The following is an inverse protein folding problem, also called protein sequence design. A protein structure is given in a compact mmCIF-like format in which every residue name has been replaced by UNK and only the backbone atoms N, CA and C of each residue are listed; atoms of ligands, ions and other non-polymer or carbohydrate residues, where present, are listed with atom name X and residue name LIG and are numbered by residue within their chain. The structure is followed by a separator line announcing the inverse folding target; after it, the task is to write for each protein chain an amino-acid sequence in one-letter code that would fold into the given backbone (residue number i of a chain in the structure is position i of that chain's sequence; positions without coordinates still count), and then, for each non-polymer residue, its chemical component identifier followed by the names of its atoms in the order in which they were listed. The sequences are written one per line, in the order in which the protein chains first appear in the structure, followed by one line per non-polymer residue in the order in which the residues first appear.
data_IF_512748661099
#
_entry.id   IF_512748661099
#
_cell.length_a   1.000
_cell.length_b   1.000
_cell.length_c   1.000
_cell.angle_alpha   90.00
_cell.angle_beta   90.00
_cell.angle_gamma   90.00
#
_symmetry.space_group_name_H-M   'P 1'
#
loop_
_entity.id
_entity.type
_entity.pdbx_description
1 polymer ?
#
# COMPACT_ATOMS: atom_id res chain seq x y z
N UNK A 1 18.68 -5.95 9.31
CA UNK A 1 17.42 -6.73 10.12
C UNK A 1 17.46 -8.15 10.29
N UNK A 2 18.89 -8.86 9.92
CA UNK A 2 18.99 -10.43 10.15
C UNK A 2 18.03 -11.32 10.43
N UNK A 3 17.13 -10.86 8.86
CA UNK A 3 16.28 -12.40 8.41
C UNK A 3 16.70 -13.76 8.23
N UNK A 4 17.29 -13.79 9.01
CA UNK A 4 18.00 -15.62 8.53
C UNK A 4 16.89 -16.68 7.96
N UNK A 5 15.51 -16.43 8.26
CA UNK A 5 14.75 -17.78 7.16
C UNK A 5 14.55 -16.90 5.73
N UNK A 6 14.86 -15.90 5.55
CA UNK A 6 14.66 -15.46 4.20
C UNK A 6 15.52 -16.06 2.98
N UNK A 7 15.02 -17.06 2.26
CA UNK A 7 15.59 -17.52 1.07
C UNK A 7 15.36 -17.30 -0.12
N UNK A 8 15.78 -16.78 -0.69
CA UNK A 8 15.58 -16.20 -2.27
C UNK A 8 16.19 -17.36 -3.47
N UNK A 9 15.43 -17.66 -4.00
CA UNK A 9 15.81 -18.41 -5.52
C UNK A 9 15.97 -17.26 -6.69
N UNK A 10 16.85 -17.05 -7.23
CA UNK A 10 17.23 -16.51 -8.84
C UNK A 10 17.17 -17.26 -9.37
N UNK A 11 15.73 -17.24 -10.29
CA UNK A 11 16.09 -18.13 -11.69
C UNK A 11 16.99 -17.32 -12.92
N UNK A 12 17.92 -17.85 -13.01
CA UNK A 12 19.16 -17.20 -14.01
C UNK A 12 19.19 -17.55 -15.26
N UNK A 13 18.04 -17.35 -16.25
CA UNK A 13 18.11 -18.13 -17.78
C UNK A 13 18.52 -17.27 -18.72
N UNK A 14 19.45 -15.89 -18.16
CA UNK A 14 20.09 -14.84 -19.23
C UNK A 14 19.31 -14.37 -20.30
N UNK A 15 17.97 -14.26 -20.31
CA UNK A 15 17.36 -13.91 -21.76
C UNK A 15 16.50 -12.94 -20.74
N UNK A 16 15.61 -12.09 -21.78
CA UNK A 16 14.89 -11.06 -21.76
C UNK A 16 14.16 -10.91 -23.02
N UNK A 17 12.98 -10.07 -23.41
CA UNK A 17 12.67 -9.93 -24.71
C UNK A 17 13.21 -9.50 -25.79
N UNK A 18 14.32 -8.81 -26.04
CA UNK A 18 15.24 -8.29 -27.05
C UNK A 18 16.64 -8.78 -26.65
N UNK A 19 16.48 -10.28 -26.16
CA UNK A 19 17.79 -11.01 -26.27
C UNK A 19 18.39 -11.46 -25.02
N UNK A 20 19.80 -11.64 -24.99
CA UNK A 20 20.49 -11.82 -24.35
C UNK A 20 21.17 -10.78 -23.35
N UNK A 21 21.09 -11.26 -21.56
CA UNK A 21 20.82 -9.98 -20.91
C UNK A 21 22.27 -9.87 -21.10
N UNK A 22 23.56 -10.23 -21.73
CA UNK A 22 24.51 -10.03 -21.32
C UNK A 22 25.06 -8.66 -22.54
N UNK A 23 23.66 -7.87 -22.90
CA UNK A 23 24.19 -6.86 -23.53
C UNK A 23 23.62 -5.78 -22.33
N UNK A 24 22.70 -5.69 -21.48
CA UNK A 24 21.87 -4.66 -21.10
C UNK A 24 22.33 -4.99 -19.13
N UNK A 25 22.81 -6.23 -18.73
CA UNK A 25 22.80 -6.65 -17.52
C UNK A 25 24.02 -7.37 -17.36
N UNK A 26 25.24 -7.34 -16.87
CA UNK A 26 26.19 -7.97 -16.94
C UNK A 26 27.10 -7.78 -15.47
N UNK A 27 26.20 -7.71 -14.35
CA UNK A 27 26.38 -7.62 -12.94
C UNK A 27 26.63 -9.07 -12.07
N UNK A 28 27.84 -8.88 -11.13
CA UNK A 28 28.00 -9.99 -9.92
C UNK A 28 26.83 -9.96 -9.41
N UNK A 29 25.35 -10.31 -9.34
CA UNK A 29 24.29 -10.60 -8.66
C UNK A 29 25.38 -11.27 -7.24
N UNK A 30 25.44 -12.00 -7.15
CA UNK A 30 26.10 -12.89 -6.28
C UNK A 30 27.23 -12.04 -5.13
N UNK A 31 27.76 -11.29 -6.23
CA UNK A 31 28.76 -10.65 -5.27
C UNK A 31 28.68 -9.34 -4.46
N UNK A 32 26.90 -8.38 -5.39
CA UNK A 32 26.13 -7.25 -4.81
C UNK A 32 25.40 -8.12 -3.49
N UNK A 33 24.81 -9.02 -3.15
CA UNK A 33 24.47 -9.78 -1.91
C UNK A 33 24.83 -9.78 -1.30
N UNK A 34 26.04 -10.64 -1.54
CA UNK A 34 27.74 -10.82 -0.65
C UNK A 34 28.02 -9.76 -0.22
N UNK A 35 27.94 -8.60 -0.59
CA UNK A 35 28.42 -6.95 0.12
C UNK A 35 27.27 -6.61 0.97
N UNK A 36 26.27 -6.64 0.88
CA UNK A 36 24.68 -6.68 1.86
C UNK A 36 24.84 -7.75 3.06
N UNK A 37 25.69 -8.77 3.13
CA UNK A 37 26.04 -9.48 4.21
C UNK A 37 24.93 -10.88 4.19
N UNK A 38 24.20 -11.05 2.97
CA UNK A 38 23.63 -12.20 2.72
C UNK A 38 24.76 -13.41 1.99
N UNK A 39 24.24 -14.66 2.70
CA UNK A 39 24.74 -15.66 2.21
C UNK A 39 24.30 -15.98 0.57
N UNK A 40 25.35 -16.32 -0.01
CA UNK A 40 25.00 -16.84 -1.51
C UNK A 40 25.56 -18.02 -1.96
N UNK A 41 24.68 -18.99 -2.74
CA UNK A 41 24.89 -20.39 -3.19
C UNK A 41 24.88 -20.17 -4.90
N UNK A 42 25.60 -20.17 -5.26
CA UNK A 42 25.82 -20.03 -7.21
C UNK A 42 25.99 -21.54 -7.66
N UNK A 43 25.28 -20.71 -8.98
CA UNK A 43 25.80 -21.82 -10.23
C UNK A 43 24.87 -23.26 -10.01
N UNK A 44 24.15 -23.10 -9.26
CA UNK A 44 23.10 -24.36 -8.74
C UNK A 44 22.13 -24.73 -10.41
N UNK A 45 22.29 -26.11 -10.30
CA UNK A 45 21.78 -26.27 -11.95
C UNK A 45 20.06 -26.16 -11.65
N UNK A 46 19.87 -25.56 -12.46
CA UNK A 46 17.77 -25.86 -12.40
C UNK A 46 17.13 -26.95 -13.06
N UNK A 47 17.81 -28.00 -13.45
CA UNK A 47 17.38 -29.15 -14.02
C UNK A 47 17.93 -30.21 -13.26
N UNK A 48 18.33 -29.85 -11.80
CA UNK A 48 18.78 -31.13 -10.92
C UNK A 48 17.99 -30.10 -9.61
N UNK A 49 16.73 -31.71 -9.15
CA UNK A 49 15.93 -31.07 -8.50
C UNK A 49 16.80 -31.25 -7.24
N UNK A 50 17.52 -32.32 -6.84
CA UNK A 50 18.25 -32.83 -5.94
C UNK A 50 19.43 -31.66 -5.30
N UNK A 51 20.16 -31.14 -6.34
CA UNK A 51 21.14 -29.68 -6.30
C UNK A 51 20.34 -29.01 -5.74
N UNK A 52 19.34 -28.54 -6.29
CA UNK A 52 17.74 -27.18 -5.80
C UNK A 52 17.73 -27.58 -4.33
N UNK A 53 17.29 -28.75 -3.85
CA UNK A 53 16.74 -29.27 -2.60
C UNK A 53 18.22 -28.75 -1.60
N UNK A 54 19.16 -29.50 -1.69
CA UNK A 54 20.51 -29.78 -1.32
C UNK A 54 20.80 -28.06 -0.99
N UNK A 55 20.72 -27.05 -1.80
CA UNK A 55 21.09 -25.66 -1.53
C UNK A 55 19.97 -24.71 -0.71
N UNK A 56 18.33 -25.04 -0.40
CA UNK A 56 17.84 -24.93 0.21
C UNK A 56 17.96 -24.76 1.35
N UNK A 57 18.31 -26.78 1.77
CA UNK A 57 19.03 -27.42 2.94
C UNK A 57 20.19 -26.69 3.55
N UNK A 58 21.20 -26.24 2.87
CA UNK A 58 22.14 -25.32 2.99
C UNK A 58 21.56 -24.12 3.54
N UNK A 59 21.23 -23.52 2.86
CA UNK A 59 20.46 -22.25 3.19
C UNK A 59 19.71 -21.64 4.15
N UNK A 60 18.98 -23.26 5.09
CA UNK A 60 18.39 -23.06 6.23
C UNK A 60 19.31 -22.98 7.03
N UNK A 61 20.55 -23.47 7.27
CA UNK A 61 21.53 -23.69 8.27
C UNK A 61 22.58 -22.44 7.91
N UNK A 62 22.48 -21.59 6.82
CA UNK A 62 23.63 -20.24 6.83
C UNK A 62 23.27 -19.29 8.00
N UNK A 63 22.11 -18.92 8.53
CA UNK A 63 21.94 -18.24 9.57
C UNK A 63 21.88 -16.64 9.33
N UNK A 64 21.91 -16.64 8.05
CA UNK A 64 21.49 -15.18 7.61
C UNK A 64 21.05 -15.31 6.12
N UNK A 65 19.62 -14.16 5.78
CA UNK A 65 19.59 -14.70 4.19
C UNK A 65 20.52 -14.80 3.36
N UNK A 66 19.70 -16.32 2.36
CA UNK A 66 20.33 -16.75 1.11
C UNK A 66 19.63 -16.16 0.08
N UNK A 67 20.73 -15.70 -0.68
CA UNK A 67 20.24 -15.81 -2.08
C UNK A 67 21.13 -17.19 -2.96
N UNK A 68 20.12 -17.93 -4.02
CA UNK A 68 20.23 -19.26 -4.56
C UNK A 68 20.21 -18.83 -5.71
N UNK A 69 21.44 -18.73 -6.61
CA UNK A 69 21.55 -18.80 -8.11
C UNK A 69 21.38 -19.88 -8.59
N UNK A 70 19.61 -19.99 -9.39
CA UNK A 70 19.58 -21.18 -9.99
C UNK A 70 19.93 -21.14 -11.40
N UNK A 71 20.65 -21.78 -12.57
CA UNK A 71 21.02 -21.55 -14.36
C UNK A 71 19.63 -22.22 -14.74
N UNK A 72 19.01 -21.68 -15.23
CA UNK A 72 17.71 -22.25 -16.27
C UNK A 72 17.88 -22.39 -17.41
N UNK A 73 17.15 -22.46 -18.43
CA UNK A 73 16.74 -22.14 -19.37
C UNK A 73 15.55 -22.07 -20.28
N UNK A 74 15.35 -20.93 -20.68
CA UNK A 74 13.52 -20.62 -21.39
C UNK A 74 13.25 -21.74 -22.54
N UNK A 75 12.11 -21.75 -22.60
CA UNK A 75 11.13 -22.56 -23.44
C UNK A 75 12.50 -24.19 -23.65
N UNK A 76 12.89 -24.77 -22.51
CA UNK A 76 13.65 -25.63 -22.07
C UNK A 76 12.96 -27.12 -22.93
N UNK A 77 14.10 -27.98 -23.61
CA UNK A 77 13.21 -29.00 -24.49
C UNK A 77 12.90 -28.96 -25.76
N UNK A 78 12.58 -27.29 -25.72
CA UNK A 78 11.57 -27.11 -27.32
C UNK A 78 12.37 -26.57 -28.53
N UNK A 79 12.53 -26.63 -29.66
CA UNK A 79 13.00 -25.80 -30.83
C UNK A 79 13.55 -24.01 -30.34
N UNK A 80 13.13 -23.56 -29.45
CA UNK A 80 12.94 -22.00 -28.91
C UNK A 80 13.91 -22.04 -27.69
N UNK A 81 14.98 -23.32 -27.25
CA UNK A 81 15.16 -23.62 -25.92
C UNK A 81 16.08 -22.14 -25.80
N UNK A 82 16.24 -21.31 -24.87
CA UNK A 82 17.06 -20.00 -24.70
C UNK A 82 17.19 -18.99 -25.68
N UNK A 83 15.82 -19.38 -26.55
CA UNK A 83 15.76 -17.98 -27.53
C UNK A 83 14.73 -17.04 -26.66
N UNK A 84 15.27 -15.84 -26.96
CA UNK A 84 14.00 -14.52 -26.81
C UNK A 84 12.62 -14.45 -27.33
N UNK A 85 12.41 -15.40 -28.27
CA UNK A 85 11.23 -15.69 -28.88
C UNK A 85 9.80 -16.84 -28.12
N UNK A 86 10.76 -17.11 -27.33
CA UNK A 86 9.77 -18.02 -26.80
C UNK A 86 9.32 -16.63 -25.32
N UNK A 87 9.98 -15.38 -24.90
CA UNK A 87 10.34 -14.31 -24.06
C UNK A 87 8.31 -13.99 -24.02
N UNK A 88 7.64 -13.95 -23.25
CA UNK A 88 6.02 -13.83 -23.04
C UNK A 88 5.16 -14.28 -24.59
N UNK A 89 5.28 -14.97 -25.42
CA UNK A 89 4.96 -15.71 -26.01
C UNK A 89 4.65 -16.74 -25.77
N UNK A 90 3.28 -17.63 -26.41
CA UNK A 90 3.08 -19.16 -26.56
C UNK A 90 3.59 -19.67 -27.79
N UNK A 91 4.30 -20.80 -27.23
CA UNK A 91 5.04 -22.06 -28.06
C UNK A 91 4.51 -22.22 -29.46
N UNK A 92 3.05 -22.69 -29.51
CA UNK A 92 2.51 -23.01 -30.63
C UNK A 92 2.49 -24.59 -30.59
N UNK A 93 1.36 -24.91 -31.34
CA UNK A 93 1.04 -26.54 -31.39
C UNK A 93 2.46 -27.28 -31.72
N UNK A 94 2.69 -26.78 -32.72
CA UNK A 94 4.22 -27.53 -33.11
C UNK A 94 5.37 -27.66 -32.36
N UNK A 95 5.75 -26.78 -31.46
CA UNK A 95 6.53 -26.56 -30.33
C UNK A 95 6.31 -27.35 -28.98
N UNK A 96 5.08 -27.45 -28.68
CA UNK A 96 4.35 -27.92 -27.97
C UNK A 96 4.36 -29.46 -28.11
N UNK A 97 4.27 -30.01 -29.37
CA UNK A 97 4.09 -31.16 -29.80
C UNK A 97 5.29 -32.02 -29.78
N UNK A 98 6.47 -31.46 -29.81
CA UNK A 98 8.37 -31.27 -30.21
C UNK A 98 8.58 -31.48 -28.49
N UNK A 99 7.82 -30.59 -27.62
CA UNK A 99 8.63 -30.99 -26.50
C UNK A 99 7.83 -32.29 -25.97
N UNK A 100 6.73 -32.40 -25.96
CA UNK A 100 5.97 -33.58 -25.67
C UNK A 100 6.58 -34.67 -26.43
N UNK A 101 7.14 -34.73 -27.01
CA UNK A 101 8.11 -35.92 -27.67
C UNK A 101 9.19 -36.08 -27.17
N UNK A 102 9.83 -34.69 -26.74
CA UNK A 102 11.45 -34.45 -26.41
C UNK A 102 11.57 -35.23 -24.61
N UNK A 103 10.47 -34.92 -23.87
CA UNK A 103 10.33 -35.32 -22.87
C UNK A 103 9.70 -36.68 -22.35
N UNK A 104 9.31 -37.46 -23.42
CA UNK A 104 8.20 -38.46 -23.62
C UNK A 104 7.33 -38.95 -22.65
N UNK A 105 6.38 -37.01 -22.89
CA UNK A 105 5.03 -37.26 -22.32
C UNK A 105 4.00 -38.19 -22.34
N UNK A 106 3.50 -38.70 -21.59
CA UNK A 106 2.82 -40.30 -21.62
C UNK A 106 1.71 -40.03 -22.74
N UNK A 107 1.10 -39.04 -22.49
CA UNK A 107 -0.30 -38.41 -22.19
C UNK A 107 -0.54 -37.30 -23.40
N UNK A 108 -2.32 -37.98 -24.48
CA UNK A 108 -2.59 -37.29 -25.53
C UNK A 108 -3.17 -36.08 -25.41
N UNK A 109 -3.91 -35.97 -24.33
CA UNK A 109 -5.13 -35.43 -24.11
C UNK A 109 -4.17 -34.14 -23.27
N UNK A 110 -4.82 -32.82 -23.92
CA UNK A 110 -4.51 -32.15 -23.07
C UNK A 110 -4.80 -31.62 -21.53
N UNK A 111 -4.37 -30.55 -20.75
CA UNK A 111 -4.60 -30.63 -19.24
C UNK A 111 -4.87 -32.03 -18.43
N UNK A 112 -4.01 -33.19 -19.13
CA UNK A 112 -4.16 -34.33 -18.27
C UNK A 112 -2.61 -34.69 -17.49
N UNK A 113 -3.04 -35.27 -16.53
CA UNK A 113 -1.77 -36.04 -15.82
C UNK A 113 -1.69 -37.48 -15.27
N UNK A 114 -0.86 -37.97 -15.53
CA UNK A 114 -0.57 -39.98 -15.02
C UNK A 114 -1.50 -39.38 -13.53
N UNK A 115 -2.06 -40.83 -13.40
CA UNK A 115 -2.54 -40.72 -11.83
C UNK A 115 -1.44 -40.79 -11.12
N UNK A 116 -0.54 -41.27 -11.00
CA UNK A 116 0.80 -41.43 -10.13
C UNK A 116 1.14 -40.10 -9.47
N UNK A 117 0.54 -39.30 -10.31
CA UNK A 117 1.35 -37.66 -9.74
C UNK A 117 -0.04 -37.09 -9.01
N UNK A 118 -1.19 -37.46 -9.33
CA UNK A 118 -2.16 -36.80 -8.46
C UNK A 118 -2.21 -37.57 -7.17
N UNK A 119 -1.77 -38.98 -6.75
CA UNK A 119 -1.66 -39.89 -5.61
C UNK A 119 -0.58 -39.37 -5.17
N UNK A 120 0.65 -38.85 -5.91
CA UNK A 120 1.66 -38.52 -4.98
C UNK A 120 1.44 -36.76 -4.30
N UNK A 121 0.55 -36.13 -4.92
CA UNK A 121 0.41 -34.51 -4.86
C UNK A 121 -0.48 -35.09 -3.88
N UNK A 122 -1.42 -35.86 -3.49
CA UNK A 122 -2.66 -36.11 -2.59
C UNK A 122 -1.57 -36.24 -0.96
N UNK A 123 -0.70 -36.76 -1.03
CA UNK A 123 0.25 -36.97 0.35
C UNK A 123 1.02 -35.55 0.73
N UNK A 124 1.01 -34.58 0.02
CA UNK A 124 1.25 -33.43 0.29
C UNK A 124 -0.05 -32.74 0.87
N UNK A 125 -1.30 -32.79 0.52
CA UNK A 125 -2.48 -32.63 1.06
C UNK A 125 -2.74 -33.37 2.29
N UNK A 126 -2.48 -34.27 2.38
CA UNK A 126 -2.77 -35.20 4.14
C UNK A 126 -1.71 -34.42 4.81
N UNK A 127 -0.72 -34.55 4.69
CA UNK A 127 0.11 -33.98 5.43
C UNK A 127 0.12 -32.37 5.92
N UNK A 128 -0.68 -31.71 5.02
CA UNK A 128 -1.13 -30.22 5.31
C UNK A 128 -2.15 -30.31 5.88
N UNK A 129 -3.10 -31.25 6.08
CA UNK A 129 -4.52 -31.47 7.05
C UNK A 129 -4.04 -31.73 8.29
N UNK A 130 -2.93 -32.95 8.67
CA UNK A 130 -2.52 -33.18 9.94
C UNK A 130 -1.81 -32.36 10.32
N UNK A 131 -0.85 -31.13 9.94
CA UNK A 131 -0.18 -30.16 10.23
C UNK A 131 -1.22 -28.83 10.85
N UNK A 132 -2.24 -28.60 10.45
CA UNK A 132 -3.41 -27.95 10.23
C UNK A 132 -4.40 -27.82 11.22
N UNK A 133 -4.78 -29.66 11.58
CA UNK A 133 -5.88 -29.98 12.58
C UNK A 133 -4.68 -29.96 14.21
N UNK A 134 -3.14 -29.80 14.02
CA UNK A 134 -2.32 -29.66 14.56
C UNK A 134 -2.05 -28.50 14.84
N UNK A 135 -2.46 -27.11 14.51
CA UNK A 135 -2.35 -25.84 14.77
C UNK A 135 -3.31 -25.40 15.70
N UNK A 136 -5.00 -26.03 14.87
CA UNK A 136 -6.03 -25.84 15.62
C UNK A 136 -6.23 -26.05 16.91
N UNK A 137 -5.44 -27.51 17.13
CA UNK A 137 -5.53 -27.62 19.04
C UNK A 137 -4.44 -27.27 19.63
N UNK A 138 -3.66 -26.33 19.24
CA UNK A 138 -2.95 -25.73 19.78
C UNK A 138 -3.26 -24.25 19.80
N UNK A 139 -4.13 -23.59 18.71
CA UNK A 139 -5.07 -22.53 18.92
C UNK A 139 -6.33 -22.61 19.70
N UNK A 140 -6.79 -23.75 20.20
CA UNK A 140 -7.69 -23.98 20.99
C UNK A 140 -7.18 -23.68 22.48
N UNK A 141 -6.04 -24.63 22.85
CA UNK A 141 -5.33 -24.40 23.81
C UNK A 141 -4.79 -23.11 24.34
N UNK A 142 -4.05 -22.25 23.21
CA UNK A 142 -3.77 -21.09 23.35
C UNK A 142 -5.10 -20.23 23.95
N UNK A 143 -6.11 -20.25 23.50
CA UNK A 143 -7.33 -19.48 23.14
C UNK A 143 -7.71 -19.97 25.20
N UNK A 144 -7.62 -20.90 25.45
CA UNK A 144 -8.05 -21.17 27.12
C UNK A 144 -7.32 -20.82 28.24
N UNK A 145 -5.53 -20.85 27.41
CA UNK A 145 -4.65 -20.47 28.46
C UNK A 145 -4.62 -19.49 28.26
N UNK A 146 -4.72 -18.08 27.31
CA UNK A 146 -4.17 -16.90 27.07
C UNK A 146 -5.40 -16.19 26.44
N UNK A 147 -6.51 -15.92 27.06
CA UNK A 147 -7.67 -15.69 26.33
C UNK A 147 -7.25 -14.37 25.94
N UNK A 148 -6.78 -13.07 26.76
CA UNK A 148 -6.56 -11.71 26.11
C UNK A 148 -5.91 -11.78 25.03
N UNK A 149 -4.54 -12.76 24.45
CA UNK A 149 -3.55 -12.29 23.54
C UNK A 149 -4.18 -13.11 22.35
N UNK A 150 -5.25 -13.98 22.50
CA UNK A 150 -6.36 -14.84 21.50
C UNK A 150 -6.94 -13.82 20.45
N UNK A 151 -7.54 -13.19 21.90
CA UNK A 151 -8.20 -11.64 21.06
C UNK A 151 -7.81 -10.77 20.58
N UNK A 152 -6.15 -10.38 21.18
CA UNK A 152 -5.66 -9.50 20.57
C UNK A 152 -5.23 -10.13 18.96
N UNK A 153 -4.47 -11.51 19.10
CA UNK A 153 -4.44 -12.32 17.89
C UNK A 153 -5.26 -12.06 16.69
N UNK A 154 -6.91 -12.16 17.07
CA UNK A 154 -7.65 -12.16 16.00
C UNK A 154 -8.26 -10.70 15.66
N UNK A 155 -7.93 -9.63 16.89
CA UNK A 155 -8.24 -8.40 16.01
C UNK A 155 -6.67 -8.07 14.99
N UNK A 156 -6.02 -8.44 15.69
CA UNK A 156 -4.70 -7.85 14.75
C UNK A 156 -4.96 -8.72 13.18
N UNK A 157 -5.67 -9.59 12.93
CA UNK A 157 -5.85 -10.01 11.62
C UNK A 157 -7.49 -10.05 11.43
N UNK A 158 -8.25 -8.98 11.65
CA UNK A 158 -9.58 -8.83 11.39
C UNK A 158 -9.57 -7.71 10.34
N UNK A 159 -10.25 -7.50 9.62
CA UNK A 159 -10.54 -6.42 8.30
C UNK A 159 -11.14 -5.72 8.54
N UNK A 160 -11.35 -4.22 8.15
CA UNK A 160 -12.00 -2.86 8.37
C UNK A 160 -12.12 -2.44 9.75
N UNK A 161 -12.59 -1.89 10.08
CA UNK A 161 -12.77 -0.60 11.01
C UNK A 161 -12.20 -1.41 12.31
N UNK A 162 -10.95 -1.21 13.31
CA UNK A 162 -10.57 -1.90 14.32
C UNK A 162 -11.58 -1.47 15.46
N UNK A 163 -12.08 -2.34 16.39
CA UNK A 163 -13.01 -2.40 17.41
C UNK A 163 -12.92 -1.37 18.45
N UNK A 164 -11.50 -1.31 18.66
CA UNK A 164 -11.22 0.10 19.74
C UNK A 164 -11.01 1.53 19.27
N UNK A 165 -11.40 1.58 18.14
CA UNK A 165 -11.65 3.05 17.47
C UNK A 165 -12.63 3.60 17.92
N UNK A 166 -11.99 4.77 19.22
CA UNK A 166 -13.36 5.40 19.18
C UNK A 166 -13.17 6.87 18.58
N UNK A 167 -14.57 6.77 17.73
CA UNK A 167 -14.34 7.90 16.66
C UNK A 167 -14.82 9.25 17.25
N UNK A 168 -15.92 9.37 18.45
CA UNK A 168 -15.85 10.69 19.05
C UNK A 168 -14.64 11.42 20.09
N UNK A 169 -13.38 10.71 20.24
CA UNK A 169 -12.63 11.23 20.59
C UNK A 169 -11.42 11.71 19.59
N UNK A 170 -11.75 11.11 18.22
CA UNK A 170 -10.52 11.09 17.58
C UNK A 170 -11.50 12.53 16.61
N UNK A 171 -12.54 12.50 16.92
CA UNK A 171 -13.58 13.63 15.91
C UNK A 171 -12.69 15.12 17.13
N UNK A 172 -12.61 14.96 18.51
CA UNK A 172 -12.58 16.21 19.02
C UNK A 172 -11.00 16.67 19.01
N UNK A 173 -11.31 18.15 18.09
CA UNK A 173 -9.79 18.85 17.84
C UNK A 173 -9.93 20.39 18.50
N UNK A 174 -8.69 20.66 18.71
CA UNK A 174 -8.73 22.24 18.98
C UNK A 174 -9.11 23.38 18.06
N UNK A 175 -9.84 24.40 18.29
CA UNK A 175 -10.15 25.02 17.57
C UNK A 175 -9.06 26.34 17.06
N UNK A 176 -7.63 26.00 17.52
CA UNK A 176 -6.45 26.15 17.02
C UNK A 176 -6.24 26.09 15.07
N UNK A 177 -5.56 27.42 14.63
CA UNK A 177 -4.98 27.10 13.13
C UNK A 177 -4.18 25.89 13.69
N UNK A 178 -4.09 25.12 12.67
CA UNK A 178 -2.98 23.99 12.41
C UNK A 178 -2.83 23.01 11.29
N UNK A 179 -1.67 22.88 10.96
CA UNK A 179 -1.38 22.15 9.17
C UNK A 179 -1.99 21.06 9.57
N UNK A 180 -2.58 20.23 8.50
CA UNK A 180 -3.20 19.23 8.55
C UNK A 180 -2.26 18.13 8.78
N UNK A 181 -1.18 18.19 8.41
CA UNK A 181 0.25 17.24 8.51
C UNK A 181 0.15 16.79 10.14
N UNK A 182 -0.07 17.99 11.04
CA UNK A 182 0.30 18.07 12.32
C UNK A 182 -1.27 17.95 13.03
N UNK A 183 -2.42 18.12 12.40
CA UNK A 183 -3.25 17.34 12.38
C UNK A 183 -3.37 15.40 12.57
N UNK A 184 -2.73 15.21 11.51
CA UNK A 184 -2.59 13.46 10.91
C UNK A 184 -1.63 13.21 11.93
N UNK A 185 -0.31 13.93 12.32
CA UNK A 185 0.37 13.42 13.54
C UNK A 185 -0.32 13.17 15.02
N UNK A 186 -1.13 14.28 15.32
CA UNK A 186 -2.17 14.00 16.59
C UNK A 186 -3.12 12.82 16.43
N UNK A 187 -3.73 12.64 15.00
CA UNK A 187 -4.61 11.49 14.69
C UNK A 187 -3.76 9.81 15.35
N UNK A 188 -2.49 9.87 13.92
CA UNK A 188 -1.63 8.62 14.36
C UNK A 188 -1.17 8.52 15.78
N UNK A 189 -0.68 9.38 16.76
CA UNK A 189 -0.37 9.30 17.90
C UNK A 189 -1.89 9.37 18.78
N UNK A 190 -3.19 9.74 18.53
CA UNK A 190 -4.52 8.95 19.00
C UNK A 190 -4.52 7.29 19.00
N UNK A 191 -4.29 7.17 17.51
CA UNK A 191 -4.67 5.88 16.90
C UNK A 191 -3.52 4.63 17.52
N UNK A 192 -2.07 5.18 17.53
CA UNK A 192 -1.47 4.12 17.92
C UNK A 192 -1.74 3.47 19.39
N UNK A 193 -2.68 4.15 20.50
CA UNK A 193 -3.57 3.67 21.93
C UNK A 193 -4.50 2.76 21.50
N UNK A 194 -5.10 3.38 20.35
CA UNK A 194 -6.58 2.48 19.67
C UNK A 194 -6.31 1.23 19.30
N UNK A 195 -5.19 1.22 18.51
CA UNK A 195 -4.95 0.35 17.52
C UNK A 195 -3.29 -0.44 17.38
N UNK A 196 -3.07 -1.03 18.50
CA UNK A 196 -2.12 -2.00 19.06
C UNK A 196 -0.85 -2.07 17.91
N UNK A 197 -1.71 -2.92 17.02
CA UNK A 197 -1.37 -3.12 15.50
C UNK A 197 -1.02 -1.66 14.54
N UNK A 198 -0.99 -0.63 14.78
CA UNK A 198 -0.40 0.72 14.37
C UNK A 198 1.08 0.18 13.67
N UNK A 199 1.77 0.14 12.34
CA UNK A 199 3.08 -0.26 12.49
C UNK A 199 3.67 0.29 11.09
N UNK A 200 4.46 1.72 11.01
CA UNK A 200 4.88 2.06 10.19
C UNK A 200 5.62 3.73 9.98
N UNK A 201 6.05 4.63 9.58
CA UNK A 201 6.98 5.44 9.66
C UNK A 201 7.70 6.18 8.58
N UNK A 202 8.56 6.42 7.72
CA UNK A 202 9.00 7.74 6.61
C UNK A 202 10.10 6.91 6.30
N UNK A 203 10.27 7.86 4.73
CA UNK A 203 11.00 7.90 4.14
C UNK A 203 12.33 9.18 4.66
N UNK A 204 12.76 8.94 5.74
CA UNK A 204 13.74 9.65 6.42
C UNK A 204 13.31 11.68 6.96
N UNK A 205 11.86 11.49 6.99
CA UNK A 205 10.94 12.58 6.76
C UNK A 205 10.15 12.90 8.17
N UNK A 206 10.38 11.71 9.32
CA UNK A 206 9.27 11.41 10.15
C UNK A 206 9.24 12.89 11.38
N UNK A 207 10.33 13.98 11.58
CA UNK A 207 9.57 14.56 12.15
C UNK A 207 8.98 15.59 11.33
N UNK A 208 9.21 15.68 9.77
CA UNK A 208 8.41 17.11 9.04
C UNK A 208 7.28 16.41 8.62
N UNK A 209 6.96 15.33 8.54
CA UNK A 209 5.99 14.45 8.47
C UNK A 209 4.89 14.60 9.42
N UNK A 210 5.44 14.43 10.53
CA UNK A 210 4.91 14.27 11.78
C UNK A 210 4.06 12.79 11.99
N UNK A 211 5.01 11.96 11.77
CA UNK A 211 4.93 10.67 11.28
C UNK A 211 5.24 9.33 12.54
N UNK A 212 5.92 10.36 13.43
CA UNK A 212 6.53 9.19 14.84
C UNK A 212 5.36 8.82 15.28
N UNK A 213 5.17 7.86 15.81
CA UNK A 213 4.73 7.81 16.82
C UNK A 213 5.09 7.69 18.30
N UNK A 214 4.86 8.89 19.11
CA UNK A 214 5.39 9.13 19.99
C UNK A 214 5.66 8.37 21.56
N UNK A 215 6.43 8.03 21.81
CA UNK A 215 6.54 6.79 22.67
C UNK A 215 7.11 5.33 22.60
N UNK A 216 6.79 5.39 21.13
CA UNK A 216 7.04 3.95 20.72
C UNK A 216 8.34 3.81 20.06
N UNK A 217 9.21 2.66 20.33
CA UNK A 217 10.62 2.33 19.80
C UNK A 217 10.82 2.13 18.75
N UNK A 218 11.98 1.97 18.22
CA UNK A 218 12.12 1.64 16.52
C UNK A 218 12.27 0.33 16.69
N UNK A 219 11.96 -0.25 15.58
CA UNK A 219 11.50 -1.77 14.85
C UNK A 219 13.30 -1.65 14.64
N UNK A 220 13.91 -2.47 15.13
CA UNK A 220 15.26 -2.89 15.46
C UNK A 220 15.78 -4.45 15.31
N UNK A 221 16.34 -5.31 15.16
CA UNK A 221 16.99 -6.53 15.69
C UNK A 221 17.16 -6.77 16.84
N UNK A 222 17.18 -5.61 17.73
CA UNK A 222 17.35 -5.36 19.33
C UNK A 222 15.81 -5.15 19.93
N UNK A 223 14.77 -4.25 18.95
CA UNK A 223 13.63 -4.16 19.70
C UNK A 223 12.73 -4.78 18.45
N UNK A 224 12.10 -5.67 18.82
CA UNK A 224 11.38 -6.12 17.45
C UNK A 224 9.62 -5.63 18.21
N UNK A 225 9.17 -5.23 19.09
CA UNK A 225 8.01 -4.60 19.74
C UNK A 225 7.92 -3.21 19.18
N UNK A 226 9.39 -2.08 18.85
CA UNK A 226 8.94 -1.20 18.31
C UNK A 226 7.88 -1.20 16.94
N UNK A 227 6.99 -0.22 17.03
CA UNK A 227 6.30 0.05 16.53
C UNK A 227 6.55 1.14 15.08
N UNK A 228 7.98 2.15 14.95
CA UNK A 228 8.25 2.58 14.55
C UNK A 228 9.30 2.33 13.27
N UNK A 229 9.26 2.20 11.94
CA UNK A 229 10.47 2.28 11.10
C UNK A 229 11.00 3.14 10.45
N UNK A 230 12.47 3.10 10.73
CA UNK A 230 13.24 4.15 9.84
C UNK A 230 13.08 3.32 8.33
N UNK A 231 12.42 3.67 7.33
CA UNK A 231 12.79 3.09 5.97
C UNK A 231 14.17 3.89 5.23
N UNK A 232 14.46 4.95 5.87
CA UNK A 232 15.46 5.83 5.03
C UNK A 232 14.90 5.94 3.77
N UNK A 233 15.69 6.46 2.89
CA UNK A 233 15.53 7.11 1.89
C UNK A 233 14.96 6.65 0.38
N UNK A 234 14.17 5.98 0.42
CA UNK A 234 13.83 4.63 -0.49
C UNK A 234 12.08 4.97 -0.38
N UNK A 235 11.72 5.65 -0.88
CA UNK A 235 9.96 5.67 -1.02
C UNK A 235 9.63 4.95 -1.63
N UNK A 236 10.14 4.08 -3.05
CA UNK A 236 9.55 2.55 -3.64
C UNK A 236 9.89 1.76 -2.65
N UNK A 237 10.60 1.26 -2.01
CA UNK A 237 10.65 0.22 -1.47
C UNK A 237 9.89 0.73 -0.07
N UNK A 238 9.84 1.39 0.39
CA UNK A 238 8.98 1.82 2.10
C UNK A 238 7.51 1.04 1.58
N UNK A 239 6.86 1.80 0.50
CA UNK A 239 5.60 1.67 0.04
C UNK A 239 5.46 -0.28 -0.18
N UNK A 240 6.23 -0.81 -0.80
CA UNK A 240 6.56 -2.02 -1.55
C UNK A 240 6.16 -2.97 0.40
N UNK A 241 7.40 -2.44 0.76
CA UNK A 241 7.06 -2.93 2.10
C UNK A 241 5.95 -3.20 2.69
N UNK A 242 5.28 -1.66 3.01
CA UNK A 242 3.70 -1.25 3.31
C UNK A 242 2.89 -2.69 2.92
N UNK A 243 2.98 -2.65 1.49
CA UNK A 243 2.20 -3.97 1.02
C UNK A 243 2.39 -4.85 1.26
N UNK A 244 3.34 -5.29 1.30
CA UNK A 244 3.79 -6.75 1.75
C UNK A 244 3.25 -7.38 3.22
N UNK A 245 3.48 -6.13 3.85
CA UNK A 245 2.91 -6.36 5.23
C UNK A 245 1.32 -6.04 5.74
N UNK A 246 0.86 -5.42 4.26
CA UNK A 246 -0.81 -5.28 4.47
C UNK A 246 -1.02 -6.93 3.83
N UNK A 247 -0.22 -7.57 3.52
CA UNK A 247 -0.82 -8.78 2.80
C UNK A 247 -0.44 -9.89 3.41
N UNK A 248 0.74 -9.67 4.50
CA UNK A 248 0.61 -10.77 5.20
C UNK A 248 -0.55 -10.71 6.55
N UNK A 249 -1.48 -9.37 6.65
CA UNK A 249 -2.33 -9.06 7.95
C UNK A 249 -1.20 -9.09 9.13
N UNK A 250 -2.16 -9.32 10.31
CA UNK A 250 -1.44 -8.69 12.09
C UNK A 250 -0.95 -7.66 12.29
N UNK A 251 -1.03 -6.53 11.29
CA UNK A 251 -0.34 -4.95 11.39
C UNK A 251 -1.08 -4.59 9.87
N UNK A 252 -0.94 -2.88 10.76
CA UNK A 252 -1.90 -1.99 9.74
C UNK A 252 -1.11 -1.00 9.62
N UNK A 253 -0.24 -0.62 7.98
CA UNK A 253 1.04 -0.65 7.73
C UNK A 253 0.58 0.92 7.58
N UNK A 254 1.53 2.13 8.14
CA UNK A 254 1.45 3.50 7.30
C UNK A 254 2.83 3.91 6.64
N UNK A 255 3.25 4.98 5.61
CA UNK A 255 3.99 4.99 5.40
C UNK A 255 4.11 6.75 5.11
N UNK A 256 5.39 7.41 4.95
CA UNK A 256 5.01 8.85 5.24
C UNK A 256 6.59 9.54 3.96
N UNK A 257 5.79 10.50 3.24
CA UNK A 257 7.03 11.63 2.75
C UNK A 257 6.38 12.58 2.48
N UNK A 258 7.53 13.21 1.81
CA UNK A 258 6.22 14.57 1.15
C UNK A 258 5.82 14.25 -0.28
N UNK A 259 4.91 15.16 -0.91
CA UNK A 259 3.95 14.76 -1.74
C UNK A 259 4.52 14.31 -2.87
N UNK A 260 5.79 15.27 -3.18
CA UNK A 260 6.29 15.27 -4.49
C UNK A 260 7.18 14.20 -4.72
N UNK A 261 7.63 13.73 -3.62
CA UNK A 261 8.32 12.68 -3.24
C UNK A 261 7.40 11.05 -3.69
N UNK A 262 6.04 10.69 -3.71
CA UNK A 262 5.52 10.39 -4.66
C UNK A 262 5.47 9.31 -5.73
N UNK A 263 6.12 10.49 -6.28
CA UNK A 263 6.52 10.25 -7.87
C UNK A 263 7.11 8.79 -7.67
N UNK A 264 8.52 9.04 -6.92
CA UNK A 264 9.14 7.89 -6.46
C UNK A 264 8.47 6.49 -5.91
N UNK A 265 7.79 6.21 -5.58
CA UNK A 265 6.46 5.33 -5.20
C UNK A 265 5.24 5.00 -5.54
N UNK A 266 5.05 5.66 -6.78
CA UNK A 266 3.49 5.70 -7.38
C UNK A 266 3.13 4.01 -8.03
N UNK A 267 4.45 3.38 -8.36
CA UNK A 267 4.20 2.05 -8.95
C UNK A 267 3.52 1.22 -7.73
N UNK A 268 4.41 0.97 -6.70
CA UNK A 268 4.28 0.57 -5.42
C UNK A 268 2.77 1.20 -4.80
N UNK A 269 2.30 2.17 -4.73
CA UNK A 269 1.01 2.46 -4.65
C UNK A 269 -0.23 2.30 -5.98
N UNK A 270 0.06 2.29 -7.07
CA UNK A 270 -0.50 1.53 -7.89
C UNK A 270 -1.03 -0.11 -7.62
N UNK A 271 0.21 -0.91 -7.43
CA UNK A 271 0.02 -1.75 -6.90
C UNK A 271 -0.76 -2.34 -5.70
N UNK A 272 -0.75 -1.17 -4.74
CA UNK A 272 -1.51 -1.34 -3.66
C UNK A 272 -3.01 -1.22 -3.82
N UNK A 273 -3.37 -0.57 -4.94
CA UNK A 273 -4.99 -0.06 -5.49
C UNK A 273 -5.13 -1.52 -6.22
N UNK A 274 -4.03 -1.85 -7.17
CA UNK A 274 -4.81 -3.38 -7.40
C UNK A 274 -5.17 -4.47 -6.89
N UNK A 275 -4.52 -4.51 -5.83
CA UNK A 275 -4.02 -5.53 -5.13
C UNK A 275 -4.89 -5.10 -3.87
N UNK A 276 -5.95 -4.27 -3.50
CA UNK A 276 -6.51 -3.91 -2.76
C UNK A 276 -5.89 -3.61 -0.84
N UNK A 277 -4.94 -3.24 -1.36
CA UNK A 277 -4.22 -3.52 0.41
C UNK A 277 -4.28 -2.06 1.31
N UNK A 278 -5.09 -2.64 2.55
CA UNK A 278 -5.46 -0.75 3.17
C UNK A 278 -4.03 -0.41 3.79
N UNK A 279 -3.59 0.06 3.01
CA UNK A 279 -2.30 0.95 3.12
C UNK A 279 -2.48 2.39 3.53
N UNK A 280 -2.13 3.21 4.78
CA UNK A 280 -1.93 4.94 4.88
C UNK A 280 -0.86 5.27 4.57
N UNK A 281 -0.99 6.06 3.02
CA UNK A 281 -0.03 6.43 2.84
C UNK A 281 0.29 8.41 3.08
N UNK A 282 0.94 8.75 3.90
CA UNK A 282 0.91 10.13 5.09
C UNK A 282 1.74 10.78 3.97
N UNK A 283 1.03 11.65 2.80
CA UNK A 283 2.07 12.71 1.84
C UNK A 283 1.66 14.45 2.46
N UNK A 284 2.83 14.78 2.75
CA UNK A 284 2.91 16.15 3.05
C UNK A 284 3.36 16.96 2.26
N UNK A 285 3.17 18.54 2.48
CA UNK A 285 3.69 19.33 1.90
C UNK A 285 2.66 19.10 0.37
N UNK A 286 1.64 19.27 0.40
CA UNK A 286 0.56 18.92 -0.79
C UNK A 286 0.72 20.04 -1.99
N UNK A 287 1.02 20.98 -1.30
CA UNK A 287 1.23 22.27 -2.58
C UNK A 287 2.31 23.17 -2.75
N UNK A 288 2.38 24.14 -3.86
CA UNK A 288 3.07 25.15 -3.69
C UNK A 288 3.56 25.83 -2.73
N UNK A 289 2.56 26.31 -1.53
CA UNK A 289 3.02 26.76 -0.27
C UNK A 289 3.57 26.32 0.86
N UNK A 290 5.00 24.98 -0.07
CA UNK A 290 5.88 24.51 1.08
C UNK A 290 6.66 26.07 1.48
N UNK A 291 7.10 26.70 0.52
CA UNK A 291 7.89 28.01 0.63
C UNK A 291 9.35 27.74 0.03
N UNK A 292 10.01 28.06 0.88
CA UNK A 292 11.72 28.13 1.37
C UNK A 292 12.88 26.53 -0.16
N UNK A 293 11.92 25.48 0.18
CA UNK A 293 12.40 24.44 -0.12
C UNK A 293 12.28 24.33 -1.66
N UNK A 294 11.57 25.24 -2.63
CA UNK A 294 11.29 25.92 -3.49
C UNK A 294 10.64 24.39 -4.72
N UNK A 295 10.81 24.82 -5.88
CA UNK A 295 9.96 24.03 -7.18
C UNK A 295 10.47 22.32 -7.07
N UNK A 296 11.28 21.98 -6.66
CA UNK A 296 11.78 20.44 -6.60
C UNK A 296 10.99 20.04 -5.57
N UNK A 297 10.35 20.66 -4.51
CA UNK A 297 9.59 20.35 -3.43
C UNK A 297 7.92 20.65 -3.44
N UNK A 298 7.73 21.08 -4.48
CA UNK A 298 6.07 21.98 -4.71
C UNK A 298 5.43 21.08 -5.58
N UNK A 299 4.50 19.98 -5.24
CA UNK A 299 3.57 19.17 -6.27
C UNK A 299 2.75 19.71 -6.83
N UNK A 300 2.52 19.78 -7.76
CA UNK A 300 1.73 20.09 -9.18
C UNK A 300 0.83 19.04 -9.18
N UNK A 301 1.19 18.14 -10.06
CA UNK A 301 0.27 17.10 -11.04
C UNK A 301 0.48 15.78 -10.30
N UNK A 302 0.49 15.61 -9.05
CA UNK A 302 0.79 14.36 -8.50
C UNK A 302 -0.68 13.93 -8.09
N UNK A 303 -1.43 15.15 -7.56
CA UNK A 303 -3.13 14.65 -6.61
C UNK A 303 -4.04 14.46 -7.84
N UNK A 304 -3.68 15.37 -9.02
CA UNK A 304 -4.42 14.70 -10.02
C UNK A 304 -4.01 13.34 -10.87
N UNK A 305 -2.72 12.86 -10.66
CA UNK A 305 -2.14 11.96 -10.91
C UNK A 305 -3.08 10.70 -9.88
N UNK A 306 -3.23 11.07 -8.67
CA UNK A 306 -3.57 9.61 -7.66
C UNK A 306 -5.16 9.80 -7.76
N UNK A 307 -5.63 11.00 -8.45
CA UNK A 307 -7.37 10.94 -8.44
C UNK A 307 -7.38 9.73 -9.20
N UNK A 308 -6.88 10.14 -10.60
CA UNK A 308 -6.84 9.35 -11.81
C UNK A 308 -6.63 7.58 -11.53
N UNK A 309 -5.96 7.19 -10.74
CA UNK A 309 -5.73 5.79 -10.42
C UNK A 309 -7.00 5.13 -9.61
N UNK A 310 -7.35 3.99 -10.51
CA UNK A 310 -8.46 3.17 -9.81
C UNK A 310 -8.07 2.31 -8.65
N UNK A 311 -9.16 2.31 -7.80
CA UNK A 311 -9.04 1.07 -6.45
C UNK A 311 -8.30 2.69 -5.55
N UNK A 312 -7.84 3.49 -6.00
CA UNK A 312 -7.22 4.39 -4.86
C UNK A 312 -8.08 5.26 -4.35
N UNK A 313 -7.90 5.91 -3.07
CA UNK A 313 -8.39 7.07 -2.20
C UNK A 313 -7.65 8.00 -2.33
N UNK A 314 -7.91 9.38 -2.30
CA UNK A 314 -7.41 10.51 -2.08
C UNK A 314 -8.27 11.45 -1.64
N UNK A 315 -7.60 12.02 -0.21
CA UNK A 315 -7.70 13.27 1.18
C UNK A 315 -7.15 14.30 0.95
N UNK A 316 -7.51 15.02 0.38
CA UNK A 316 -6.83 16.67 0.72
C UNK A 316 -8.07 17.51 1.94
N UNK A 317 -7.82 17.32 2.96
CA UNK A 317 -8.71 17.46 4.05
C UNK A 317 -8.37 19.16 4.27
N UNK A 318 -9.46 19.85 4.71
CA UNK A 318 -8.99 21.43 4.61
C UNK A 318 -8.82 21.88 6.10
N UNK A 319 -9.28 20.94 7.12
CA UNK A 319 -8.59 21.26 8.37
C UNK A 319 -8.33 19.91 9.12
N UNK A 320 -8.22 20.04 10.86
CA UNK A 320 -8.04 19.14 11.60
C UNK A 320 -9.52 18.42 11.59
N UNK A 321 -10.05 18.38 11.58
CA UNK A 321 -11.69 17.72 11.39
C UNK A 321 -11.64 16.89 10.91
N UNK A 322 -11.62 17.36 9.35
CA UNK A 322 -11.48 17.13 8.12
C UNK A 322 -10.35 15.97 8.35
N UNK A 323 -9.28 15.86 8.40
CA UNK A 323 -7.99 15.38 8.74
C UNK A 323 -8.46 13.83 9.19
N UNK A 324 -8.77 14.18 11.20
CA UNK A 324 -9.46 13.06 11.32
C UNK A 324 -10.39 12.27 10.87
N UNK A 325 -11.66 12.42 10.16
CA UNK A 325 -12.43 12.14 9.72
C UNK A 325 -12.18 11.06 8.57
N UNK A 326 -11.02 11.91 7.62
CA UNK A 326 -10.45 11.14 6.94
C UNK A 326 -9.60 9.74 6.84
N UNK A 327 -8.98 9.55 8.17
CA UNK A 327 -8.68 8.38 8.69
C UNK A 327 -9.67 7.58 9.21
N UNK A 328 -10.50 8.07 9.74
CA UNK A 328 -11.81 6.96 10.52
C UNK A 328 -12.58 6.34 9.17
N UNK A 329 -12.19 7.17 8.03
CA UNK A 329 -12.84 6.31 6.57
C UNK A 329 -11.76 4.98 6.14
N UNK A 330 -10.06 6.01 6.17
CA UNK A 330 -9.51 4.81 5.66
C UNK A 330 -8.92 3.78 6.55
N UNK A 331 -9.79 3.66 7.57
CA UNK A 331 -9.33 2.62 8.63
C UNK A 331 -10.71 1.10 8.41
N UNK A 332 -11.79 1.83 7.73
CA UNK A 332 -12.31 0.66 7.23
C UNK A 332 -12.17 0.49 5.87
N UNK A 333 -11.46 1.40 5.06
CA UNK A 333 -11.39 0.88 3.76
C UNK A 333 -10.60 -0.37 3.25
N UNK A 334 -10.83 -1.01 2.71
CA UNK A 334 -10.57 -2.14 1.97
C UNK A 334 -9.00 -1.95 1.16
N UNK A 335 -8.95 -0.73 0.41
CA UNK A 335 -7.63 -0.14 -0.48
C UNK A 335 -7.04 0.76 0.14
N UNK A 336 -6.12 1.78 -0.39
CA UNK A 336 -4.67 2.30 0.10
C UNK A 336 -5.84 3.49 0.10
N UNK A 337 -5.09 4.39 0.97
CA UNK A 337 -5.94 5.80 1.08
C UNK A 337 -4.47 6.59 1.01
N UNK A 338 -4.88 7.68 0.26
CA UNK A 338 -3.43 8.79 0.34
C UNK A 338 -4.29 9.81 0.76
N UNK A 339 -3.19 10.50 2.19
CA UNK A 339 -3.58 12.06 2.46
C UNK A 339 -2.44 12.91 1.92
N UNK A 340 -3.10 13.92 1.17
CA UNK A 340 -2.54 15.28 0.91
C UNK A 340 -2.80 16.54 1.70
N UNK A 341 -1.59 16.50 2.76
CA UNK A 341 -1.50 17.21 3.83
C UNK A 341 -0.82 18.86 3.70
N UNK A 342 -1.47 19.58 4.37
CA UNK A 342 -0.59 20.79 3.76
C UNK A 342 0.11 21.11 5.47
N UNK A 343 1.68 21.86 4.71
CA UNK A 343 2.46 22.22 5.72
C UNK A 343 1.79 23.58 6.28
N UNK A 344 1.23 24.61 5.68
CA UNK A 344 0.56 25.53 6.05
C UNK A 344 -0.81 25.48 7.14
N UNK A 345 -0.44 26.41 8.20
CA UNK A 345 -1.98 26.46 9.29
C UNK A 345 -3.06 26.56 8.43
N UNK A 346 -3.98 25.32 8.94
CA UNK A 346 -5.79 25.56 8.33
C UNK A 346 -6.17 26.18 9.46
N UNK A 347 -7.11 27.24 9.82
CA UNK A 347 -8.54 27.25 10.23
C UNK A 347 -9.47 25.72 10.44
N UNK A 348 -9.69 25.70 11.68
CA UNK A 348 -11.10 24.87 11.90
C UNK A 348 -11.95 25.07 11.37
N UNK A 349 -12.79 25.11 10.35
CA UNK A 349 -13.81 25.25 9.31
C UNK A 349 -15.56 25.24 10.43
N UNK A 350 -16.48 25.79 10.05
CA UNK A 350 -17.36 25.61 10.78
C UNK A 350 -18.27 24.59 10.02
N UNK A 351 -18.87 23.21 10.24
CA UNK A 351 -19.71 21.97 9.61
C UNK A 351 -18.81 21.04 8.89
N UNK A 352 -17.76 21.38 9.29
CA UNK A 352 -16.55 19.93 8.18
C UNK A 352 -16.84 18.50 9.64
N UNK A 353 -16.59 17.53 9.53
CA UNK A 353 -16.90 16.41 10.05
C UNK A 353 -17.04 14.92 9.15
N UNK A 354 -17.31 14.16 9.63
CA UNK A 354 -17.93 13.08 9.18
C UNK A 354 -18.06 13.17 7.48
N UNK A 355 -18.60 13.62 7.17
CA UNK A 355 -19.46 14.35 5.52
C UNK A 355 -18.07 13.83 4.56
N UNK A 356 -17.07 14.18 5.43
CA UNK A 356 -15.99 13.59 4.47
C UNK A 356 -16.01 12.47 3.78
N UNK A 357 -16.51 11.56 4.40
CA UNK A 357 -16.72 10.00 3.92
C UNK A 357 -17.24 9.95 3.05
N UNK A 358 -18.43 11.16 1.83
CA UNK A 358 -19.01 11.12 0.83
C UNK A 358 -18.29 12.02 -0.21
N UNK A 359 -16.95 12.11 -0.16
CA UNK A 359 -15.88 12.49 -0.70
C UNK A 359 -16.53 14.25 -1.37
N UNK A 360 -17.46 14.23 -1.33
CA UNK A 360 -17.85 15.83 -1.59
C UNK A 360 -19.12 16.11 -0.99
N UNK A 361 -19.20 17.39 0.02
CA UNK A 361 -20.71 17.39 0.53
C UNK A 361 -20.78 18.92 1.12
N UNK A 362 -21.62 19.53 1.23
CA UNK A 362 -22.01 21.05 1.29
C UNK A 362 -21.73 21.53 2.49
N UNK A 363 -20.70 22.73 2.73
CA UNK A 363 -20.22 23.07 3.91
C UNK A 363 -20.95 23.99 4.60
N UNK A 364 -21.21 24.85 3.67
CA UNK A 364 -22.36 26.43 3.49
C UNK A 364 -23.29 26.65 2.51
N UNK A 365 -24.39 26.63 2.93
CA UNK A 365 -25.53 26.96 2.10
C UNK A 365 -26.56 28.04 1.88
N UNK A 366 -27.45 28.16 0.90
CA UNK A 366 -27.81 29.96 1.10
C UNK A 366 -29.67 29.34 1.00
N UNK A 367 -31.15 29.90 0.82
CA UNK A 367 -31.44 29.82 1.09
C UNK A 367 -32.22 30.05 -0.81
N UNK A 368 -32.68 28.34 -0.76
CA UNK A 368 -33.56 28.37 -2.42
C UNK A 368 -31.90 27.81 -3.15
N UNK A 369 -32.05 27.82 -4.78
CA UNK A 369 -31.06 27.83 -5.66
C UNK A 369 -29.98 28.73 -5.64
N UNK A 370 -28.65 28.64 -5.32
CA UNK A 370 -27.64 29.07 -5.20
C UNK A 370 -27.06 29.75 -6.30
N UNK A 371 -26.83 31.48 -6.96
CA UNK A 371 -26.35 31.79 -8.30
C UNK A 371 -24.95 31.34 -8.36
N UNK A 372 -24.05 30.80 -7.66
CA UNK A 372 -22.61 30.22 -7.56
C UNK A 372 -22.44 28.97 -6.53
N UNK A 373 -21.56 28.17 -6.96
CA UNK A 373 -21.13 27.35 -6.29
C UNK A 373 -19.42 27.42 -6.26
N UNK A 374 -18.89 27.80 -4.95
CA UNK A 374 -17.59 27.63 -4.76
C UNK A 374 -16.71 26.32 -4.01
N UNK A 375 -16.36 25.74 -4.85
CA UNK A 375 -15.80 24.00 -4.47
C UNK A 375 -13.96 24.23 -4.33
N UNK A 376 -14.28 23.56 -3.26
CA UNK A 376 -12.41 23.41 -2.97
C UNK A 376 -12.11 22.40 -1.83
N UNK A 377 -10.61 22.00 -2.05
CA UNK A 377 -10.46 21.14 -1.12
C UNK A 377 -8.71 21.14 -0.29
N UNK A 378 -8.76 20.88 0.82
CA UNK A 378 -7.50 21.48 1.33
C UNK A 378 -7.40 22.81 1.72
N UNK A 379 -6.01 23.29 1.69
CA UNK A 379 -5.72 24.64 1.89
C UNK A 379 -7.12 25.89 1.30
N UNK A 380 -7.49 25.48 0.19
CA UNK A 380 -8.15 26.36 -0.44
C UNK A 380 -9.82 26.47 -0.46
N UNK A 381 -10.40 25.66 0.79
CA UNK A 381 -11.44 25.90 1.04
C UNK A 381 -11.60 27.08 2.02
N UNK A 382 -10.93 27.20 2.80
CA UNK A 382 -10.80 28.71 3.77
C UNK A 382 -11.25 29.70 2.66
N UNK A 383 -10.18 29.89 1.48
CA UNK A 383 -10.71 30.88 0.85
C UNK A 383 -11.98 31.07 -0.05
N UNK A 384 -12.87 29.55 -0.34
CA UNK A 384 -13.92 29.58 -0.51
C UNK A 384 -15.12 30.22 0.33
N UNK A 385 -14.49 29.98 1.85
CA UNK A 385 -15.33 30.62 2.53
C UNK A 385 -15.16 31.91 2.84
N UNK A 386 -14.35 32.80 2.46
CA UNK A 386 -13.74 33.91 2.63
C UNK A 386 -14.84 34.46 1.23
N UNK A 387 -14.77 33.89 -0.02
CA UNK A 387 -15.17 34.15 -1.17
C UNK A 387 -16.61 34.55 -1.15
N UNK A 388 -17.24 33.28 -0.63
CA UNK A 388 -18.33 33.34 -0.51
C UNK A 388 -19.53 34.72 0.75
N UNK A 389 -18.91 34.94 1.35
CA UNK A 389 -19.04 35.59 2.41
C UNK A 389 -18.87 36.98 2.11
N UNK A 390 -17.95 37.75 0.75
CA UNK A 390 -18.03 38.89 -0.42
C UNK A 390 -19.20 38.59 -0.80
N UNK A 391 -19.09 37.59 -1.78
CA UNK A 391 -20.32 37.23 -3.06
C UNK A 391 -21.71 37.57 -2.54
N UNK A 392 -22.07 37.43 -1.13
CA UNK A 392 -23.22 37.36 0.00
C UNK A 392 -23.10 38.42 0.71
N UNK A 393 -22.21 39.37 0.16
CA UNK A 393 -22.72 40.61 1.38
C UNK A 393 -22.96 41.72 -0.07
N UNK A 394 -22.61 41.38 -1.44
CA UNK A 394 -23.07 41.53 -2.86
C UNK A 394 -24.31 41.07 -3.18
N UNK A 395 -24.99 40.68 -2.49
CA UNK A 395 -26.38 40.05 -2.43
C UNK A 395 -26.75 38.68 -3.15
N UNK A 396 -25.45 38.05 -3.60
CA UNK A 396 -25.54 36.69 -4.31
C UNK A 396 -25.32 35.53 -3.84
N UNK A 397 -26.39 34.91 -3.86
CA UNK A 397 -26.78 33.53 -3.06
C UNK A 397 -25.17 32.16 -3.27
N UNK A 398 -25.07 32.50 -2.48
CA UNK A 398 -23.29 31.49 -2.61
C UNK A 398 -23.73 29.85 -1.36
N UNK A 399 -23.38 28.73 -2.52
CA UNK A 399 -23.00 27.33 -2.01
C UNK A 399 -21.69 27.43 -1.80
N UNK A 400 -21.11 26.93 -0.67
CA UNK A 400 -19.77 26.44 -0.49
C UNK A 400 -19.78 24.70 -0.35
N UNK A 401 -19.28 24.06 -1.10
CA UNK A 401 -19.02 22.67 -0.80
C UNK A 401 -17.20 22.14 -0.58
N UNK A 402 -17.32 21.61 0.06
CA UNK A 402 -15.91 20.97 0.32
C UNK A 402 -15.80 19.09 -0.52
N UNK A 403 -14.68 19.55 -1.00
CA UNK A 403 -14.83 18.27 -1.74
C UNK A 403 -13.17 17.73 -2.01
N UNK A 404 -13.35 17.04 -0.65
CA UNK A 404 -11.81 16.52 0.41
C UNK A 404 -11.33 15.25 -0.58
N UNK A 405 -12.62 14.32 -1.21
CA UNK A 405 -12.17 13.02 -1.87
C UNK A 405 -12.82 13.35 -3.70
N UNK A 406 -12.44 13.12 -4.72
CA UNK A 406 -13.20 13.78 -5.72
C UNK A 406 -13.98 12.40 -5.80
N UNK A 407 -13.09 11.28 -6.25
CA UNK A 407 -13.33 9.92 -6.36
C UNK A 407 -14.43 9.05 -5.52
N UNK A 408 -14.10 9.81 -4.69
CA UNK A 408 -15.67 8.98 -3.71
C UNK A 408 -16.67 10.06 -3.98
N UNK A 409 -16.57 11.12 -3.97
CA UNK A 409 -18.18 11.85 -4.63
C UNK A 409 -18.35 11.38 -5.52
N UNK A 410 -17.40 10.94 -6.61
CA UNK A 410 -18.13 10.12 -8.05
C UNK A 410 -18.99 8.80 -7.78
N UNK A 411 -18.45 8.70 -6.62
CA UNK A 411 -18.96 6.68 -6.24
C UNK A 411 -20.35 7.51 -5.99
N UNK A 412 -20.68 8.43 -5.51
CA UNK A 412 -22.10 8.55 -4.76
C UNK A 412 -22.78 8.33 -6.12
N UNK A 413 -24.40 8.13 -5.54
CA UNK A 413 -25.49 7.86 -6.49
C UNK A 413 -25.93 9.37 -7.47
N UNK A 414 -26.69 9.32 -8.28
CA UNK A 414 -26.59 10.91 -8.88
C UNK A 414 -27.70 11.63 -8.29
N UNK A 415 -28.85 11.11 -7.39
CA UNK A 415 -29.44 12.17 -6.37
C UNK A 415 -28.22 12.72 -5.43
N UNK A 416 -27.32 12.23 -4.72
CA UNK A 416 -26.61 13.04 -3.94
C UNK A 416 -25.87 13.97 -4.50
N UNK A 417 -25.29 13.46 -6.08
CA UNK A 417 -24.60 14.17 -6.41
C UNK A 417 -24.74 15.93 -6.91
N UNK A 418 -26.22 15.60 -7.45
CA UNK A 418 -27.27 16.79 -7.74
C UNK A 418 -27.55 17.14 -6.63
N UNK A 419 -27.59 16.80 -5.21
CA UNK A 419 -28.16 17.84 -4.73
C UNK A 419 -26.54 18.82 -4.07
N UNK A 420 -26.26 17.59 -3.94
CA UNK A 420 -24.26 18.38 -3.83
C UNK A 420 -24.05 19.80 -4.95
N UNK A 421 -24.15 19.20 -5.85
CA UNK A 421 -24.10 20.32 -7.26
C UNK A 421 -25.33 20.09 -8.17
N UNK A 422 -26.36 21.01 -8.05
CA UNK A 422 -27.55 20.51 -8.51
C UNK A 422 -26.98 21.41 -10.34
N UNK A 423 -27.67 20.32 -11.36
CA UNK A 423 -27.33 20.67 -12.27
C UNK A 423 -27.42 22.00 -13.05
N UNK A 424 -28.85 22.89 -12.95
CA UNK A 424 -29.26 23.93 -12.93
C UNK A 424 -28.19 24.87 -12.83
N UNK A 425 -27.42 25.37 -11.59
CA UNK A 425 -26.34 25.96 -11.24
C UNK A 425 -25.37 25.77 -12.39
N UNK A 426 -24.78 26.93 -13.09
CA UNK A 426 -23.65 26.59 -14.11
C UNK A 426 -22.19 27.36 -13.66
N UNK A 427 -22.53 28.48 -13.09
CA UNK A 427 -21.41 29.37 -12.23
C UNK A 427 -20.88 28.13 -11.07
N UNK A 428 -19.77 27.65 -11.04
CA UNK A 428 -18.95 27.26 -10.24
C UNK A 428 -17.38 26.63 -10.28
#
# INVERSE_FOLDING_TARGET
QKLDKLIVLYDRNRITIEGNTSVTFNEDVAARYRAYGWHTIDNVNGDDIDAIADAIGQAKQAGKPTLILVDTKIARSTPLEGSEKSHGSPLGAENVAALRKAVEWPLEEPFTMPQEVYDHCAKAMEKGAQAYEKWVSMMEAYKAQYPDCYKAYQEAFAKGMPAGVDIEKLMQVDDKPIASRAASGNVLNQLKDMVPNLFGGSADLGPSNNSVLKGEEWFSPECREGRNIHFGIREFAMAAMCNGMALHGGVRPFCATFFVFSDYMRNAIRLSALMQTNVLYVLTHDSISVGEDGPTHEPIEQLASFRAMPGCTTFRPADARETAASYIYALGNPGPTLFALSRTNLPLLEGTGLEVAKGGYVLQDCQGTPDVILMGSGSELQLCVEAAKVLSDEGKKVRVVSMPSMELFLRQGPAYRDAVLPPAVKAR
#
